data_IF_285903686121
#
_entry.id   IF_285903686121
#
_cell.length_a   1.000
_cell.length_b   1.000
_cell.length_c   1.000
_cell.angle_alpha   90.00
_cell.angle_beta   90.00
_cell.angle_gamma   90.00
#
_symmetry.space_group_name_H-M   'P 1'
#
loop_
_entity.id
_entity.type
_entity.pdbx_description
1 polymer ?
#
# COMPACT_ATOMS: atom_id res chain seq x y z
N UNK A 1 -1.50 13.85 -6.39
CA UNK A 1 -0.20 14.75 -6.98
C UNK A 1 0.80 13.46 -7.20
N UNK A 2 1.85 14.04 -8.09
CA UNK A 2 3.50 13.12 -8.38
C UNK A 2 4.14 14.46 -7.01
N UNK A 3 4.88 13.33 -6.63
CA UNK A 3 5.84 14.09 -5.94
C UNK A 3 7.31 13.39 -5.59
N UNK A 4 8.37 13.45 -5.33
CA UNK A 4 9.31 12.39 -4.64
C UNK A 4 9.23 11.76 -3.36
N UNK A 5 9.39 10.63 -3.10
CA UNK A 5 9.60 9.87 -2.13
C UNK A 5 10.02 10.44 -1.14
N UNK A 6 9.38 10.81 0.03
CA UNK A 6 9.95 11.42 1.55
C UNK A 6 9.98 10.21 2.13
N UNK A 7 10.76 10.55 3.44
CA UNK A 7 11.25 9.71 4.21
C UNK A 7 9.88 8.51 4.89
N UNK A 8 9.36 9.31 5.22
CA UNK A 8 7.37 9.10 5.84
C UNK A 8 7.43 7.94 4.95
N UNK A 9 7.05 7.88 3.88
CA UNK A 9 6.72 6.62 2.98
C UNK A 9 7.30 5.22 3.34
N UNK A 10 8.60 5.39 3.58
CA UNK A 10 9.53 4.05 3.97
C UNK A 10 9.11 3.49 5.52
N UNK A 11 8.99 4.91 6.29
CA UNK A 11 8.07 4.26 7.75
C UNK A 11 6.77 3.32 7.28
N UNK A 12 5.79 3.59 6.56
CA UNK A 12 4.59 3.21 6.50
C UNK A 12 4.65 2.03 5.84
N UNK A 13 5.62 2.08 4.37
CA UNK A 13 6.63 0.65 3.94
C UNK A 13 6.75 0.15 4.81
N UNK A 14 7.52 0.39 6.14
CA UNK A 14 8.06 -0.72 7.40
C UNK A 14 6.37 -1.17 8.04
N UNK A 15 5.81 0.18 8.68
CA UNK A 15 5.28 -0.89 9.66
C UNK A 15 3.38 -1.05 8.89
N UNK A 16 3.07 -1.23 7.90
CA UNK A 16 2.58 -2.01 7.50
C UNK A 16 2.67 -3.79 7.12
N UNK A 17 3.84 -3.57 6.80
CA UNK A 17 4.53 -4.92 6.45
C UNK A 17 5.34 -5.58 7.14
N UNK A 18 5.45 -4.86 8.67
CA UNK A 18 6.49 -5.37 9.55
C UNK A 18 6.24 -6.77 9.97
N UNK A 19 4.70 -7.03 10.68
CA UNK A 19 4.17 -8.10 11.11
C UNK A 19 3.96 -9.01 10.22
N UNK A 20 3.74 -9.23 8.86
CA UNK A 20 3.59 -10.18 8.01
C UNK A 20 4.97 -10.31 7.33
N UNK A 21 6.26 -9.74 7.63
CA UNK A 21 7.28 -9.99 6.92
C UNK A 21 8.77 -10.23 8.11
N UNK A 22 8.62 -9.45 8.96
CA UNK A 22 9.89 -9.11 9.89
C UNK A 22 9.70 -9.20 11.10
N UNK A 23 8.55 -9.41 12.07
CA UNK A 23 7.83 -9.93 13.37
C UNK A 23 7.87 -11.43 13.35
N UNK A 24 8.90 -12.55 12.07
CA UNK A 24 9.09 -13.70 12.68
C UNK A 24 10.33 -14.05 13.49
N UNK A 25 11.64 -13.28 13.24
CA UNK A 25 12.87 -13.59 14.07
C UNK A 25 13.72 -11.62 14.02
N UNK A 26 14.29 -11.82 15.14
CA UNK A 26 15.00 -10.71 15.57
C UNK A 26 15.87 -10.38 14.26
N UNK A 27 16.27 -11.51 13.87
CA UNK A 27 17.80 -11.66 12.45
C UNK A 27 17.17 -10.51 11.27
N UNK A 28 15.67 -11.33 10.96
CA UNK A 28 15.29 -10.66 9.64
C UNK A 28 15.09 -9.07 10.26
N UNK A 29 14.63 -8.99 11.70
CA UNK A 29 13.99 -7.75 11.69
C UNK A 29 15.70 -6.69 11.58
N UNK A 30 16.67 -6.80 12.58
CA UNK A 30 17.95 -6.15 12.08
C UNK A 30 18.33 -5.94 10.91
N UNK A 31 18.54 -7.33 9.77
CA UNK A 31 18.67 -6.72 8.53
C UNK A 31 17.53 -5.86 7.78
N UNK A 32 16.73 -6.02 7.79
CA UNK A 32 15.81 -5.43 7.38
C UNK A 32 15.68 -3.83 7.40
N UNK A 33 15.95 -3.71 8.83
CA UNK A 33 16.26 -1.89 9.48
C UNK A 33 17.57 -1.49 8.96
N UNK A 34 18.25 -2.30 8.38
CA UNK A 34 19.80 -1.48 8.13
C UNK A 34 19.65 -1.18 6.91
N UNK A 35 18.60 -1.86 6.16
CA UNK A 35 18.50 -1.77 5.09
C UNK A 35 17.82 -0.22 4.40
N UNK A 36 16.79 0.18 5.53
CA UNK A 36 16.08 1.24 5.49
C UNK A 36 16.82 2.53 6.46
N UNK A 37 17.84 2.58 6.97
CA UNK A 37 18.15 3.08 7.76
C UNK A 37 19.12 3.70 7.07
N UNK A 38 20.74 3.54 6.76
CA UNK A 38 21.45 4.58 5.96
C UNK A 38 21.57 5.10 4.78
N UNK A 39 20.80 3.90 3.70
CA UNK A 39 21.19 4.39 2.26
C UNK A 39 19.73 3.71 2.52
N UNK A 40 18.43 4.63 1.85
CA UNK A 40 17.16 3.84 1.27
C UNK A 40 17.16 2.45 0.28
N UNK A 41 17.56 1.59 0.44
CA UNK A 41 17.07 0.80 -0.58
C UNK A 41 15.90 0.09 -1.37
N UNK A 42 15.02 1.38 -1.86
CA UNK A 42 13.55 1.14 -1.40
C UNK A 42 13.20 0.49 -2.73
N UNK A 43 14.29 0.64 -4.07
CA UNK A 43 13.47 -0.60 -5.05
C UNK A 43 14.03 -1.79 -4.31
N UNK A 44 14.83 -2.43 -4.14
CA UNK A 44 15.36 -3.89 -3.62
C UNK A 44 14.18 -3.78 -2.12
N UNK A 45 13.85 -2.81 -1.79
CA UNK A 45 12.64 -3.71 -0.50
C UNK A 45 11.31 -3.84 -1.71
N UNK A 46 11.03 -3.05 -2.06
CA UNK A 46 9.82 -3.41 -2.75
C UNK A 46 9.67 -4.43 -3.77
N UNK A 47 11.05 -4.91 -4.20
CA UNK A 47 11.22 -6.27 -4.65
C UNK A 47 11.16 -7.45 -3.46
N UNK A 48 11.51 -7.20 -2.35
CA UNK A 48 11.71 -8.24 -1.23
C UNK A 48 10.05 -8.34 -0.73
N UNK A 49 9.54 -7.34 -0.88
CA UNK A 49 8.21 -7.07 -0.39
C UNK A 49 6.73 -7.85 -1.49
N UNK A 50 7.06 -8.13 -2.50
CA UNK A 50 6.72 -8.78 -3.48
C UNK A 50 7.53 -10.00 -3.31
N UNK A 51 8.49 -10.64 -3.18
CA UNK A 51 8.93 -11.94 -3.25
C UNK A 51 8.19 -12.55 -2.09
N UNK A 52 8.32 -12.28 -0.70
CA UNK A 52 7.69 -12.79 0.24
C UNK A 52 6.23 -12.78 0.25
N UNK A 53 5.75 -11.93 -0.51
CA UNK A 53 4.12 -12.08 -0.30
C UNK A 53 3.52 -13.55 -0.73
N UNK A 54 4.33 -13.83 -1.98
CA UNK A 54 3.70 -15.51 -2.73
C UNK A 54 4.08 -16.32 -1.52
N UNK A 55 5.26 -16.33 -0.07
CA UNK A 55 5.61 -17.48 0.19
C UNK A 55 4.74 -17.55 1.33
N UNK A 56 4.50 -18.78 1.87
CA UNK A 56 3.95 -19.44 2.68
C UNK A 56 3.96 -18.88 4.20
N UNK A 57 3.45 -18.36 5.01
CA UNK A 57 3.50 -17.68 5.86
C UNK A 57 3.81 -18.95 7.26
N UNK A 58 5.24 -19.04 7.63
CA UNK A 58 4.91 -20.28 8.65
C UNK A 58 5.48 -20.20 10.04
N UNK A 59 5.19 -18.90 10.11
CA UNK A 59 5.02 -18.31 11.46
C UNK A 59 3.61 -16.82 11.84
N UNK A 60 3.12 -17.53 11.50
CA UNK A 60 1.76 -16.52 11.24
C UNK A 60 1.09 -16.75 12.66
N UNK A 61 1.30 -17.44 13.26
CA UNK A 61 0.81 -17.02 14.62
C UNK A 61 1.59 -15.91 15.48
N UNK A 62 3.05 -15.93 15.48
CA UNK A 62 4.01 -15.12 16.25
C UNK A 62 4.05 -13.66 15.10
N UNK A 63 3.24 -13.42 13.98
CA UNK A 63 2.95 -12.32 13.58
C UNK A 63 1.52 -11.80 13.73
N UNK A 64 0.68 -12.77 14.14
CA UNK A 64 -0.25 -12.17 15.07
C UNK A 64 -0.17 -12.56 16.41
N UNK A 65 0.36 -12.98 17.23
CA UNK A 65 1.27 -12.77 18.78
C UNK A 65 1.48 -11.04 18.80
N UNK A 66 2.35 -10.56 18.00
CA UNK A 66 2.91 -9.50 17.89
C UNK A 66 1.85 -8.19 17.60
N UNK A 67 1.03 -8.39 16.75
CA UNK A 67 -0.43 -7.58 16.02
C UNK A 67 -0.92 -7.26 17.50
N UNK A 68 -1.15 -8.92 18.55
CA UNK A 68 -1.92 -8.55 19.32
C UNK A 68 -1.55 -7.96 20.68
N UNK A 69 -0.39 -7.89 20.58
CA UNK A 69 0.64 -6.90 21.53
C UNK A 69 -0.04 -5.68 21.82
N UNK A 70 -0.46 -4.57 20.59
CA UNK A 70 -1.18 -3.90 20.16
C UNK A 70 -2.28 -3.37 20.66
N UNK A 71 -3.21 -4.27 20.59
CA UNK A 71 -4.55 -4.63 20.90
C UNK A 71 -5.03 -4.49 22.65
N UNK A 72 -3.87 -5.64 22.91
CA UNK A 72 -3.69 -6.39 24.52
C UNK A 72 -4.42 -5.30 25.24
N UNK A 73 -3.48 -4.00 25.25
CA UNK A 73 -4.07 -2.68 26.67
C UNK A 73 -5.15 -2.85 26.88
N UNK A 74 -5.86 -2.69 25.57
CA UNK A 74 -7.01 -2.02 25.55
C UNK A 74 -8.41 -3.07 25.80
N UNK A 75 -7.92 -4.11 26.21
CA UNK A 75 -8.66 -5.58 26.42
C UNK A 75 -8.93 -5.23 27.52
N UNK A 76 -10.31 -6.38 28.26
CA UNK A 76 -10.62 -6.73 28.78
C UNK A 76 -9.66 -7.90 29.43
N UNK A 77 -9.98 -8.85 30.49
CA UNK A 77 -9.59 -9.91 30.77
C UNK A 77 -10.12 -11.05 30.49
N UNK A 78 -11.22 -11.25 29.74
CA UNK A 78 -12.12 -12.33 29.01
C UNK A 78 -11.59 -11.81 27.78
N UNK A 79 -11.91 -10.95 27.20
CA UNK A 79 -11.37 -10.58 25.87
C UNK A 79 -10.08 -11.31 25.49
N UNK A 80 -9.14 -10.72 26.21
CA UNK A 80 -7.42 -11.64 26.01
C UNK A 80 -7.44 -12.92 26.37
N UNK A 81 -8.63 -13.42 26.99
CA UNK A 81 -8.26 -15.19 27.09
C UNK A 81 -8.96 -15.87 26.00
N UNK A 82 -9.90 -14.78 25.37
CA UNK A 82 -10.32 -15.21 24.20
C UNK A 82 -9.94 -15.52 23.04
N UNK A 83 -9.01 -14.26 22.85
CA UNK A 83 -7.82 -14.08 21.64
C UNK A 83 -6.66 -15.19 21.81
N UNK A 84 -5.92 -15.38 23.02
CA UNK A 84 -4.97 -16.61 23.34
C UNK A 84 -5.82 -17.92 23.14
N UNK A 85 -6.90 -18.51 23.32
CA UNK A 85 -7.60 -19.76 22.99
C UNK A 85 -7.54 -19.63 21.40
N UNK A 86 -7.82 -18.96 20.88
CA UNK A 86 -8.62 -18.50 19.47
C UNK A 86 -6.87 -18.65 18.95
N UNK A 87 -5.88 -18.38 19.30
CA UNK A 87 -4.66 -18.05 18.60
C UNK A 87 -4.10 -19.43 18.86
N UNK A 88 -4.42 -20.66 19.82
CA UNK A 88 -3.91 -21.73 19.87
C UNK A 88 -4.58 -23.10 18.98
N UNK A 89 -6.28 -22.17 18.65
CA UNK A 89 -6.84 -23.14 17.97
C UNK A 89 -6.74 -23.34 16.53
N UNK A 90 -6.82 -21.65 16.01
CA UNK A 90 -6.58 -21.81 14.56
C UNK A 90 -6.40 -20.00 14.19
N UNK A 91 -4.98 -19.75 13.54
CA UNK A 91 -4.66 -18.37 13.17
C UNK A 91 -6.17 -17.31 12.23
N UNK A 92 -6.06 -18.01 11.55
CA UNK A 92 -7.55 -17.12 11.11
C UNK A 92 -8.64 -16.66 11.61
N UNK A 93 -9.37 -17.38 12.76
CA UNK A 93 -10.42 -16.88 13.68
C UNK A 93 -9.46 -15.73 14.70
N UNK A 94 -8.26 -15.96 14.83
CA UNK A 94 -7.82 -15.36 15.95
C UNK A 94 -7.26 -13.77 15.07
N UNK A 95 -6.88 -13.96 13.58
CA UNK A 95 -6.76 -12.56 13.18
C UNK A 95 -7.98 -11.62 13.10
N UNK A 96 -9.11 -12.18 12.67
CA UNK A 96 -10.27 -12.04 12.28
C UNK A 96 -10.78 -11.05 13.76
N UNK A 97 -10.61 -11.70 14.97
CA UNK A 97 -10.76 -11.29 16.33
C UNK A 97 -9.69 -10.26 17.02
N UNK A 98 -8.35 -9.99 16.36
CA UNK A 98 -7.42 -9.22 16.75
C UNK A 98 -7.72 -7.46 15.25
N UNK A 99 -8.37 -8.12 14.66
CA UNK A 99 -8.62 -6.77 13.67
C UNK A 99 -10.45 -6.35 14.12
N UNK A 100 -10.80 -6.61 14.38
CA UNK A 100 -12.43 -6.29 14.95
C UNK A 100 -12.29 -5.82 16.06
N UNK A 101 -10.72 -6.21 17.05
CA UNK A 101 -10.39 -5.04 18.29
C UNK A 101 -9.70 -3.28 17.96
N UNK A 102 -9.07 -4.35 17.32
CA UNK A 102 -8.12 -2.55 16.23
C UNK A 102 -9.33 -2.10 15.61
N UNK A 103 -10.10 -2.14 14.62
CA UNK A 103 -11.19 -1.30 14.26
C UNK A 103 -12.13 -1.40 15.58
N UNK A 104 -12.62 -1.58 16.75
CA UNK A 104 -13.41 -0.83 17.58
C UNK A 104 -13.07 -0.04 18.59
N UNK A 105 -11.23 -0.29 19.28
CA UNK A 105 -10.77 0.57 19.67
C UNK A 105 -9.85 1.72 19.24
N UNK A 106 -10.00 1.79 17.61
CA UNK A 106 -9.46 2.68 16.93
C UNK A 106 -7.74 2.59 16.84
N UNK A 107 -7.11 1.13 16.76
CA UNK A 107 -5.77 1.24 16.98
C UNK A 107 -4.92 1.31 15.39
N UNK A 108 -4.45 2.69 15.14
CA UNK A 108 -4.13 2.78 13.95
C UNK A 108 -2.97 1.93 13.44
N UNK A 109 -2.18 1.46 14.01
CA UNK A 109 -0.76 0.58 13.73
C UNK A 109 -1.46 -0.54 13.14
N UNK A 110 -2.69 -0.84 13.30
CA UNK A 110 -3.21 -2.21 12.53
C UNK A 110 -3.73 -2.07 11.57
N UNK A 111 -4.37 -0.74 11.41
CA UNK A 111 -5.47 -0.39 10.00
C UNK A 111 -4.81 -1.10 8.55
N UNK A 112 -3.75 -0.81 8.22
CA UNK A 112 -3.26 -1.01 6.87
C UNK A 112 -2.13 -2.13 7.39
N UNK A 113 -2.05 -3.47 8.09
CA UNK A 113 -1.38 -3.96 8.86
C UNK A 113 -1.69 -5.40 7.44
N UNK A 114 -0.70 -5.43 6.81
CA UNK A 114 -0.53 -7.01 5.77
C UNK A 114 -0.98 -8.09 6.43
N UNK A 115 -0.87 -8.27 7.67
CA UNK A 115 -1.38 -9.59 8.38
C UNK A 115 -2.37 -9.84 7.29
N UNK A 116 -3.38 -8.98 7.61
CA UNK A 116 -4.37 -8.87 7.27
C UNK A 116 -5.44 -8.95 6.14
N UNK A 117 -4.47 -8.11 5.11
CA UNK A 117 -4.02 -8.40 3.13
C UNK A 117 -4.23 -9.50 2.91
N UNK A 118 -5.06 -10.49 2.16
CA UNK A 118 -4.62 -11.43 1.59
C UNK A 118 -3.88 -11.45 -0.05
N UNK A 119 -3.86 -10.39 -0.49
CA UNK A 119 -2.98 -10.11 -1.86
C UNK A 119 -2.00 -10.07 -2.19
N UNK A 120 -1.20 -10.71 -2.98
CA UNK A 120 -0.05 -10.20 -3.32
C UNK A 120 0.03 -8.66 -4.29
N UNK A 121 -1.14 -8.19 -4.39
CA UNK A 121 -1.77 -7.16 -5.41
C UNK A 121 -1.79 -5.56 -4.60
N UNK A 122 -1.08 -4.99 -4.94
CA UNK A 122 -1.30 -3.06 -4.06
C UNK A 122 -0.31 -3.47 -3.11
N UNK A 123 0.87 -3.94 -2.94
CA UNK A 123 1.69 -3.74 -1.76
C UNK A 123 2.69 -2.59 -2.10
N UNK A 124 2.49 -1.39 -2.62
CA UNK A 124 3.33 -0.51 -3.01
C UNK A 124 1.67 0.80 -2.45
N UNK A 125 0.81 0.59 -2.16
CA UNK A 125 -0.39 1.27 -1.71
C UNK A 125 -0.63 1.55 -0.62
N UNK A 126 -0.96 2.77 0.04
CA UNK A 126 -1.06 2.59 1.23
C UNK A 126 -2.21 3.58 1.55
N UNK A 127 -2.84 3.63 2.56
CA UNK A 127 -4.09 4.39 2.97
C UNK A 127 -3.65 5.63 3.96
N UNK A 128 -2.75 5.15 4.84
CA UNK A 128 -2.42 5.45 6.09
C UNK A 128 -0.95 6.84 5.64
N UNK A 129 -0.40 7.26 4.62
CA UNK A 129 0.77 7.79 4.62
C UNK A 129 0.37 9.24 4.95
N UNK A 130 0.80 10.00 5.91
CA UNK A 130 0.54 11.62 6.24
C UNK A 130 -0.87 11.86 6.70
N UNK A 131 -1.06 13.16 6.99
CA UNK A 131 -2.03 13.88 7.54
C UNK A 131 -3.44 14.33 6.46
N UNK A 132 -3.15 13.64 5.38
CA UNK A 132 -3.78 13.45 4.04
C UNK A 132 -4.60 12.66 3.06
N UNK A 133 -5.67 12.82 3.77
CA UNK A 133 -6.85 11.61 3.46
C UNK A 133 -6.70 10.86 1.90
N UNK A 134 -6.31 9.70 1.37
CA UNK A 134 -6.35 9.33 -0.33
C UNK A 134 -5.21 7.88 -0.01
N UNK A 135 -5.22 7.45 -1.21
CA UNK A 135 -4.25 6.23 -1.52
C UNK A 135 -2.88 7.01 -2.17
N UNK A 136 -1.68 6.39 -1.20
CA UNK A 136 -0.94 6.62 -1.61
C UNK A 136 0.45 5.97 -2.38
N UNK A 137 0.64 6.03 -3.57
CA UNK A 137 1.44 4.83 -4.77
C UNK A 137 2.81 5.39 -4.07
N UNK A 138 3.74 4.24 -3.69
CA UNK A 138 5.10 4.54 -3.66
C UNK A 138 5.35 3.59 -4.96
N UNK A 139 6.49 4.37 -5.48
CA UNK A 139 7.30 3.69 -6.79
C UNK A 139 8.73 3.62 -6.84
N UNK A 140 9.42 4.07 -5.45
CA UNK A 140 10.81 4.12 -5.24
C UNK A 140 11.28 5.23 -5.08
N UNK A 141 11.55 5.64 -6.06
CA UNK A 141 12.25 7.11 -6.17
C UNK A 141 11.13 8.52 -6.21
N UNK A 142 9.78 7.57 -6.16
CA UNK A 142 9.02 8.97 -6.17
C UNK A 142 7.65 8.07 -5.64
N UNK A 143 6.59 9.20 -5.27
CA UNK A 143 5.19 8.45 -4.90
C UNK A 143 4.33 9.68 -5.32
N UNK A 144 3.01 8.95 -5.76
CA UNK A 144 1.86 9.54 -6.44
C UNK A 144 0.33 9.60 -5.06
N UNK A 145 -0.16 11.02 -5.01
CA UNK A 145 -1.34 10.72 -4.01
C UNK A 145 -2.12 10.79 -5.14
N UNK A 146 -3.47 9.76 -5.06
CA UNK A 146 -4.59 10.26 -5.32
C UNK A 146 -5.78 10.47 -4.07
N UNK A 147 -6.17 11.50 -4.59
CA UNK A 147 -7.54 11.44 -3.36
C UNK A 147 -8.66 10.22 -3.75
N UNK A 148 -9.63 10.20 -2.28
CA UNK A 148 -10.20 9.19 -2.35
C UNK A 148 -11.57 9.51 -3.49
N UNK A 149 -11.72 10.72 -4.01
CA UNK A 149 -12.76 10.80 -5.46
C UNK A 149 -12.21 10.09 -6.52
N UNK A 150 -11.07 10.59 -6.51
CA UNK A 150 -9.90 9.81 -7.86
C UNK A 150 -10.18 7.88 -7.38
N UNK A 151 -9.58 7.22 -6.69
CA UNK A 151 -9.95 6.17 -6.39
C UNK A 151 -11.06 5.59 -6.44
N UNK A 152 -12.04 6.55 -6.12
CA UNK A 152 -13.49 5.49 -6.00
C UNK A 152 -13.94 5.68 -7.70
N UNK A 153 -13.24 7.23 -8.42
CA UNK A 153 -13.99 7.39 -9.56
C UNK A 153 -13.55 5.81 -10.49
N UNK A 154 -11.91 5.98 -10.38
CA UNK A 154 -11.13 4.97 -11.04
C UNK A 154 -11.85 3.57 -11.07
N UNK A 155 -12.19 3.44 -9.82
CA UNK A 155 -12.98 1.95 -9.52
C UNK A 155 -14.37 1.84 -10.11
N UNK A 156 -15.14 3.07 -9.96
CA UNK A 156 -16.22 2.76 -11.09
C UNK A 156 -16.17 2.36 -12.68
N UNK A 157 -14.90 3.13 -12.62
CA UNK A 157 -14.71 3.11 -14.70
C UNK A 157 -14.30 1.52 -14.66
N UNK A 158 -13.44 1.02 -14.10
CA UNK A 158 -12.66 0.02 -14.40
C UNK A 158 -13.38 -1.36 -13.79
N UNK A 159 -14.39 -1.31 -13.09
CA UNK A 159 -15.37 -2.35 -12.53
C UNK A 159 -16.79 -2.12 -13.44
N UNK A 160 -16.80 -0.88 -13.69
CA UNK A 160 -18.07 -0.48 -14.53
C UNK A 160 -19.29 -0.55 -13.49
N UNK A 161 -18.99 -0.09 -12.69
CA UNK A 161 -20.56 0.23 -11.46
C UNK A 161 -20.14 1.36 -11.35
N UNK A 162 -21.85 1.95 -11.20
CA UNK A 162 -21.90 3.40 -10.78
C UNK A 162 -21.80 3.72 -9.32
N UNK A 163 -21.29 5.35 -9.36
CA UNK A 163 -21.21 5.51 -7.52
C UNK A 163 -22.41 4.91 -6.49
N UNK A 164 -22.93 4.97 -6.82
CA UNK A 164 -23.98 4.54 -6.17
C UNK A 164 -24.14 3.00 -5.18
N UNK A 165 -24.13 2.01 -5.95
CA UNK A 165 -23.53 0.76 -6.50
C UNK A 165 -22.79 0.59 -5.41
N UNK A 166 -21.49 1.30 -5.86
CA UNK A 166 -20.32 1.28 -4.99
C UNK A 166 -19.97 1.68 -3.79
N UNK A 167 -20.76 2.85 -3.50
CA UNK A 167 -21.25 3.25 -2.15
C UNK A 167 -21.94 2.42 -1.01
N UNK A 168 -22.99 1.75 -1.41
CA UNK A 168 -23.73 0.92 -0.74
C UNK A 168 -22.84 -0.32 -0.54
N UNK A 169 -21.88 -0.75 -1.60
CA UNK A 169 -20.54 -1.94 -1.10
C UNK A 169 -19.87 -1.54 -0.08
N UNK A 170 -19.21 -0.31 -0.41
CA UNK A 170 -18.25 -0.08 0.72
C UNK A 170 -18.94 0.34 1.95
N UNK A 171 -20.12 0.83 2.31
CA UNK A 171 -20.72 0.57 3.58
C UNK A 171 -20.75 -0.48 4.01
N UNK A 172 -21.32 -1.61 2.86
CA UNK A 172 -20.90 -2.93 3.81
C UNK A 172 -20.10 -3.43 4.10
N UNK A 173 -18.97 -3.05 3.30
CA UNK A 173 -17.53 -3.51 3.59
C UNK A 173 -17.12 -3.01 5.47
N UNK A 174 -17.90 -1.63 5.64
CA UNK A 174 -17.64 -1.25 6.89
C UNK A 174 -18.19 -1.88 7.92
N UNK A 175 -19.12 -2.23 7.72
CA UNK A 175 -19.42 -3.60 8.88
C UNK A 175 -19.16 -4.89 8.67
N UNK A 176 -18.67 -4.74 7.98
CA UNK A 176 -18.03 -6.63 8.34
C UNK A 176 -19.19 -7.25 7.03
N UNK A 177 -18.38 -8.17 5.85
CA UNK A 177 -19.27 -9.25 5.47
C UNK A 177 -18.25 -10.35 4.87
N UNK A 178 -19.27 -11.19 5.09
CA UNK A 178 -18.63 -12.80 4.93
C UNK A 178 -17.71 -13.04 3.39
N UNK A 179 -16.88 -13.42 3.30
CA UNK A 179 -16.18 -14.11 2.44
C UNK A 179 -16.76 -14.43 1.25
N UNK A 180 -17.71 -15.62 1.82
CA UNK A 180 -19.10 -16.06 0.59
C UNK A 180 -19.62 -14.59 -0.17
N UNK A 181 -19.85 -13.93 0.56
CA UNK A 181 -21.08 -12.77 0.16
C UNK A 181 -19.92 -11.53 -0.73
N UNK A 182 -18.44 -11.62 -0.34
CA UNK A 182 -18.08 -10.46 -1.14
C UNK A 182 -17.58 -11.28 -2.51
N UNK A 183 -17.30 -13.08 -2.41
CA UNK A 183 -16.80 -13.35 -3.40
C UNK A 183 -18.12 -13.80 -4.47
N UNK A 184 -19.31 -13.22 -3.98
CA UNK A 184 -20.73 -12.86 -5.03
C UNK A 184 -20.50 -11.62 -5.66
N UNK A 185 -20.00 -10.65 -5.73
CA UNK A 185 -20.23 -9.59 -6.36
C UNK A 185 -19.01 -9.85 -7.58
N UNK A 186 -19.40 -8.66 -8.46
CA UNK A 186 -18.84 -8.25 -9.98
C UNK A 186 -17.52 -8.54 -9.58
N UNK A 187 -16.85 -9.38 -10.15
CA UNK A 187 -15.29 -10.07 -10.16
C UNK A 187 -14.54 -9.14 -10.53
N UNK A 188 -14.77 -8.22 -11.54
CA UNK A 188 -13.50 -6.63 -11.55
C UNK A 188 -14.28 -6.15 -10.21
N UNK A 189 -15.37 -5.39 -10.13
CA UNK A 189 -15.30 -4.78 -8.64
C UNK A 189 -14.06 -5.03 -7.30
N UNK A 190 -14.50 -6.68 -7.15
CA UNK A 190 -13.59 -7.33 -6.48
C UNK A 190 -11.74 -7.16 -6.41
N UNK A 191 -11.53 -7.60 -7.66
CA UNK A 191 -10.41 -6.82 -8.11
C UNK A 191 -10.10 -5.57 -8.33
N UNK A 192 -10.94 -4.51 -8.58
CA UNK A 192 -10.83 -2.94 -8.58
C UNK A 192 -10.18 -2.81 -6.68
N UNK A 193 -11.20 -3.67 -5.92
CA UNK A 193 -11.39 -3.29 -4.57
C UNK A 193 -9.75 -3.90 -4.17
N UNK A 194 -9.22 -5.05 -4.43
CA UNK A 194 -7.95 -5.40 -3.87
C UNK A 194 -6.66 -4.38 -4.35
N UNK A 195 -6.98 -4.31 -6.01
CA UNK A 195 -6.10 -3.53 -6.27
C UNK A 195 -5.76 -2.18 -5.84
N UNK A 196 -6.85 -1.65 -4.77
CA UNK A 196 -6.68 -0.48 -4.67
C UNK A 196 -6.45 -0.26 -2.87
N UNK A 197 -5.96 -1.57 -2.47
CA UNK A 197 -6.05 -1.75 -1.24
C UNK A 197 -6.85 -1.65 -0.34
N UNK A 198 -8.48 -1.96 -0.95
CA UNK A 198 -9.57 -1.18 0.37
C UNK A 198 -10.02 -2.44 1.10
N UNK A 199 -9.61 -3.96 1.17
CA UNK A 199 -10.80 -5.05 1.91
C UNK A 199 -9.53 -5.53 2.36
N UNK A 200 -9.54 -5.81 3.56
CA UNK A 200 -9.30 -6.62 4.38
C UNK A 200 -9.78 -7.61 4.52
N UNK A 201 -9.03 -8.72 4.91
CA UNK A 201 -9.67 -10.32 4.49
C UNK A 201 -8.65 -10.85 6.02
N UNK A 202 -8.90 -10.58 7.29
CA UNK A 202 -8.45 -11.14 8.33
C UNK A 202 -8.98 -12.63 8.46
N UNK A 203 -9.90 -13.11 8.45
CA UNK A 203 -10.44 -14.54 8.31
C UNK A 203 -11.53 -14.89 7.65
N UNK A 204 -12.83 -15.52 7.98
CA UNK A 204 -13.96 -15.26 7.27
C UNK A 204 -14.65 -14.17 6.75
N UNK A 205 -14.78 -13.22 7.65
CA UNK A 205 -14.71 -11.74 7.24
C UNK A 205 -14.27 -10.86 6.70
N UNK A 206 -14.74 -10.37 5.19
CA UNK A 206 -14.00 -8.81 4.60
C UNK A 206 -14.16 -8.01 5.43
N UNK A 207 -13.45 -6.40 5.50
CA UNK A 207 -13.64 -5.22 5.88
C UNK A 207 -13.36 -4.12 5.12
N UNK A 208 -13.68 -3.12 5.03
CA UNK A 208 -13.36 -1.93 4.21
C UNK A 208 -12.08 -1.58 4.60
N UNK A 209 -11.25 -1.07 4.52
CA UNK A 209 -9.69 -0.22 4.97
C UNK A 209 -10.09 0.91 5.96
N UNK A 210 -10.09 1.12 7.21
CA UNK A 210 -10.46 1.92 8.40
C UNK A 210 -10.43 3.56 7.60
N UNK A 211 -9.13 3.54 6.90
CA UNK A 211 -8.67 5.26 6.62
C UNK A 211 -9.94 5.49 5.57
N UNK A 212 -10.22 4.48 4.90
CA UNK A 212 -10.68 4.84 3.13
C UNK A 212 -12.32 5.01 3.35
N UNK A 213 -12.29 6.55 4.66
CA UNK A 213 -13.87 7.44 5.18
C UNK A 213 -14.51 7.22 3.22
N UNK A 214 -15.80 7.09 3.84
CA UNK A 214 -16.84 6.69 2.85
C UNK A 214 -17.67 8.05 2.93
N UNK A 215 -16.80 9.11 3.38
CA UNK A 215 -17.54 10.38 3.47
C UNK A 215 -17.25 11.24 2.06
N UNK A 216 -16.58 10.28 1.23
CA UNK A 216 -16.05 11.13 0.40
C UNK A 216 -16.83 10.51 -1.00
N UNK A 217 -17.56 9.64 -0.98
CA UNK A 217 -18.44 9.17 -2.13
C UNK A 217 -20.00 9.47 -2.45
N UNK A 218 -19.44 10.53 -2.74
CA UNK A 218 -20.69 11.00 -3.83
C UNK A 218 -20.38 11.70 -5.55
N UNK A 219 -19.09 10.64 -6.04
CA UNK A 219 -18.60 11.28 -6.94
C UNK A 219 -19.33 10.63 -8.47
N UNK A 220 -19.55 11.03 -9.34
CA UNK A 220 -20.25 10.31 -10.60
C UNK A 220 -18.57 9.81 -11.37
N UNK A 221 -18.84 9.19 -12.01
CA UNK A 221 -17.15 8.72 -12.87
C UNK A 221 -16.70 9.10 -14.05
N UNK A 222 -15.91 10.16 -13.15
CA UNK A 222 -15.20 11.24 -13.50
C UNK A 222 -13.93 10.77 -13.99
N UNK A 223 -13.32 10.90 -15.17
CA UNK A 223 -12.02 10.56 -15.78
C UNK A 223 -10.75 11.55 -14.57
N UNK A 224 -9.98 11.25 -14.54
CA UNK A 224 -8.48 12.09 -13.81
C UNK A 224 -7.91 12.75 -14.57
N UNK A 225 -8.40 14.22 -14.35
CA UNK A 225 -7.58 15.40 -14.66
C UNK A 225 -5.77 15.03 -14.17
N UNK A 226 -5.05 14.72 -15.34
CA UNK A 226 -3.29 14.61 -14.91
C UNK A 226 -2.82 14.89 -16.14
N UNK A 227 -1.28 15.33 -15.52
CA UNK A 227 -0.15 16.00 -16.36
C UNK A 227 0.08 14.51 -17.01
N UNK A 228 1.55 14.56 -17.96
CA UNK A 228 1.86 13.73 -18.53
C UNK A 228 2.61 12.50 -17.38
N UNK A 229 3.23 13.27 -16.34
CA UNK A 229 4.39 12.39 -15.66
C UNK A 229 3.19 11.45 -14.61
N UNK A 230 2.05 12.39 -14.25
CA UNK A 230 1.14 11.58 -13.26
C UNK A 230 0.88 10.30 -14.50
N UNK A 231 0.34 10.71 -15.71
CA UNK A 231 -0.60 9.47 -16.30
C UNK A 231 1.31 8.28 -16.34
N UNK A 232 2.17 8.70 -17.07
CA UNK A 232 3.37 7.71 -16.98
C UNK A 232 3.71 7.00 -15.51
N UNK A 233 2.76 7.84 -14.40
CA UNK A 233 3.37 6.81 -12.81
C UNK A 233 2.03 6.06 -12.78
N UNK A 234 0.54 6.29 -13.70
CA UNK A 234 -0.52 5.48 -13.78
C UNK A 234 -0.13 4.09 -14.32
N UNK A 235 0.87 4.33 -15.47
CA UNK A 235 1.01 3.31 -16.70
C UNK A 235 1.99 2.58 -15.65
N UNK A 236 2.94 2.82 -14.76
CA UNK A 236 3.80 1.89 -14.08
C UNK A 236 2.84 1.07 -13.10
N UNK A 237 2.03 1.92 -12.37
CA UNK A 237 1.18 1.26 -11.45
C UNK A 237 0.64 0.24 -11.95
N UNK A 238 0.11 -0.12 -13.22
CA UNK A 238 -0.87 -1.11 -13.46
C UNK A 238 -0.41 -1.95 -13.79
N UNK A 239 1.33 -1.50 -14.39
CA UNK A 239 2.09 -2.94 -15.32
C UNK A 239 2.39 -3.67 -14.09
N UNK A 240 3.22 -2.94 -12.55
CA UNK A 240 3.29 -3.45 -11.62
C UNK A 240 2.25 -4.27 -11.03
N UNK A 241 0.70 -3.86 -11.10
CA UNK A 241 -0.34 -4.90 -10.45
C UNK A 241 -0.63 -5.91 -11.44
N UNK A 242 -0.58 -5.66 -12.78
CA UNK A 242 -1.08 -6.69 -13.79
C UNK A 242 0.27 -7.74 -13.92
N UNK A 243 1.26 -7.91 -13.39
CA UNK A 243 2.57 -8.40 -13.49
C UNK A 243 2.03 -10.03 -13.58
N UNK A 244 2.35 -10.93 -14.19
CA UNK A 244 1.67 -12.53 -13.83
C UNK A 244 3.04 -12.43 -12.69
N UNK A 245 4.01 -11.99 -12.36
CA UNK A 245 4.89 -12.35 -11.39
C UNK A 245 5.57 -11.36 -10.73
N UNK A 246 4.47 -10.91 -9.65
CA UNK A 246 4.83 -9.28 -9.25
C UNK A 246 6.47 -9.03 -8.21
N UNK A 247 7.23 -10.19 -8.04
CA UNK A 247 8.35 -10.15 -7.83
C UNK A 247 9.57 -10.40 -8.84
N UNK A 248 9.04 -10.54 -10.11
CA UNK A 248 9.94 -10.13 -10.88
C UNK A 248 9.02 -8.57 -11.97
N UNK A 249 8.56 -7.62 -11.00
CA UNK A 249 8.16 -6.45 -11.80
C UNK A 249 7.98 -5.46 -11.03
N UNK A 250 7.96 -5.40 -9.45
CA UNK A 250 7.70 -4.75 -8.50
C UNK A 250 9.06 -3.96 -7.98
N UNK A 251 9.38 -2.64 -8.01
CA UNK A 251 10.36 -2.35 -8.06
C UNK A 251 11.71 -2.42 -9.26
N UNK A 252 11.23 -2.70 -10.45
CA UNK A 252 11.52 -2.88 -11.44
C UNK A 252 11.03 -1.34 -12.49
N UNK A 253 12.12 -0.81 -13.39
CA UNK A 253 11.58 -0.13 -14.08
C UNK A 253 11.40 -1.07 -15.33
N UNK A 254 10.06 -1.09 -16.32
CA UNK A 254 9.63 -2.21 -17.55
C UNK A 254 10.36 -2.12 -18.23
N UNK A 255 10.41 -2.83 -19.72
CA UNK A 255 10.66 -2.20 -20.62
C UNK A 255 10.57 -1.46 -21.69
N UNK A 256 10.82 -0.46 -22.33
CA UNK A 256 10.57 0.24 -23.52
C UNK A 256 9.14 0.08 -23.87
N UNK A 257 9.88 -1.27 -24.95
CA UNK A 257 8.41 -1.93 -25.42
C UNK A 257 6.83 -2.14 -24.72
N UNK A 258 7.07 -2.70 -23.98
CA UNK A 258 6.00 -2.82 -22.40
C UNK A 258 4.99 -1.69 -22.38
N UNK A 259 6.06 -0.82 -21.66
CA UNK A 259 5.68 0.66 -21.37
C UNK A 259 4.77 1.14 -22.42
N UNK A 260 5.13 1.09 -24.08
CA UNK A 260 4.79 2.40 -25.03
C UNK A 260 3.53 1.34 -25.28
N UNK A 261 3.31 -0.36 -25.05
CA UNK A 261 2.28 -0.65 -25.36
C UNK A 261 0.86 -0.41 -24.70
N UNK A 262 1.60 0.10 -22.89
CA UNK A 262 0.81 0.02 -21.93
C UNK A 262 0.23 1.74 -21.95
N UNK A 263 1.31 2.53 -22.57
CA UNK A 263 0.72 3.94 -22.65
C UNK A 263 -0.59 4.35 -23.66
N UNK A 264 -1.69 4.03 -22.95
CA UNK A 264 -2.84 4.15 -24.36
C UNK A 264 -4.05 4.02 -23.45
N UNK A 265 -5.52 4.94 -23.33
CA UNK A 265 -6.65 4.71 -22.94
C UNK A 265 -7.13 2.88 -22.87
N UNK A 266 -7.24 2.35 -23.42
CA UNK A 266 -7.41 1.39 -23.38
C UNK A 266 -6.65 0.47 -21.68
N UNK A 267 -5.63 0.85 -21.57
CA UNK A 267 -4.80 0.13 -21.20
C UNK A 267 -5.44 0.95 -19.09
N UNK A 268 -5.19 2.25 -19.20
CA UNK A 268 -5.39 3.29 -18.18
C UNK A 268 -6.96 4.07 -18.41
N UNK A 269 -8.09 3.17 -18.26
CA UNK A 269 -8.85 4.03 -19.23
C UNK A 269 -9.82 5.02 -18.05
N UNK A 270 -8.87 5.55 -16.61
CA UNK A 270 -9.15 6.05 -15.50
C UNK A 270 -8.84 7.75 -16.05
N UNK A 271 -8.08 7.48 -16.80
CA UNK A 271 -7.11 8.98 -16.88
C UNK A 271 -8.16 9.86 -18.37
N UNK A 272 -8.16 11.13 -17.98
CA UNK A 272 -8.42 12.10 -19.29
C UNK A 272 -7.09 12.13 -20.41
N UNK A 273 -7.27 11.32 -21.41
CA UNK A 273 -5.80 11.36 -22.22
C UNK A 273 -5.84 12.74 -23.08
N UNK A 274 -4.75 13.16 -22.67
CA UNK A 274 -4.40 14.40 -23.99
C UNK A 274 -4.12 13.72 -25.26
N UNK A 275 -3.96 14.58 -25.59
CA UNK A 275 -3.64 14.49 -27.55
C UNK A 275 -1.84 14.80 -27.60
N UNK A 276 -1.19 15.73 -26.86
CA UNK A 276 0.26 15.97 -26.92
C UNK A 276 0.59 15.15 -25.94
N UNK A 277 0.15 14.22 -24.90
CA UNK A 277 0.85 13.21 -24.23
C UNK A 277 1.81 12.33 -25.53
N UNK A 278 3.42 12.74 -24.83
CA UNK A 278 4.61 12.02 -25.61
C UNK A 278 4.72 10.92 -25.20
N UNK A 279 4.53 9.37 -25.43
CA UNK A 279 5.09 8.27 -24.45
C UNK A 279 6.48 8.39 -24.54
N UNK A 280 7.25 8.36 -25.45
CA UNK A 280 9.12 8.94 -25.45
C UNK A 280 9.59 9.29 -24.20
N UNK A 281 8.99 10.76 -24.30
CA UNK A 281 9.23 11.76 -23.35
C UNK A 281 8.61 11.22 -21.48
N UNK A 282 7.17 10.68 -21.16
CA UNK A 282 6.45 9.69 -20.33
C UNK A 282 7.85 8.41 -19.42
N UNK A 283 8.38 7.72 -20.67
CA UNK A 283 9.10 6.60 -20.21
C UNK A 283 10.83 7.06 -19.99
N UNK A 284 11.21 8.10 -21.09
CA UNK A 284 12.37 8.95 -20.27
C UNK A 284 12.67 9.26 -18.82
N UNK A 285 11.45 10.14 -18.43
CA UNK A 285 11.25 10.63 -17.19
C UNK A 285 10.97 9.58 -16.06
N UNK A 286 10.51 8.58 -16.70
CA UNK A 286 10.36 7.64 -15.68
C UNK A 286 11.70 6.47 -15.08
N UNK A 287 12.31 6.36 -16.28
CA UNK A 287 13.64 5.71 -16.42
C UNK A 287 14.75 6.46 -15.82
N UNK A 288 15.13 7.98 -16.04
CA UNK A 288 15.57 8.48 -15.07
C UNK A 288 15.35 8.55 -14.09
N UNK A 289 13.87 8.88 -13.71
CA UNK A 289 14.54 9.01 -11.54
C UNK A 289 14.73 7.55 -11.31
N UNK A 290 14.36 6.20 -11.96
CA UNK A 290 15.14 4.73 -11.04
C UNK A 290 16.57 4.82 -11.87
N UNK A 291 17.37 5.58 -12.56
CA UNK A 291 18.19 5.54 -13.16
C UNK A 291 19.32 6.42 -11.53
N UNK A 292 18.48 7.48 -11.37
CA UNK A 292 19.32 8.21 -10.78
C UNK A 292 19.23 7.89 -8.86
N UNK A 293 17.83 6.77 -8.64
CA UNK A 293 18.04 6.00 -7.41
C UNK A 293 19.23 4.82 -7.74
N UNK A 294 18.91 4.30 -8.79
CA UNK A 294 19.68 3.19 -8.72
C UNK A 294 21.39 3.78 -8.57
N UNK A 295 22.00 5.39 -8.84
CA UNK A 295 22.77 5.51 -8.44
C UNK A 295 23.24 5.80 -7.50
N UNK A 296 22.28 6.55 -6.64
CA UNK A 296 22.42 6.83 -5.23
C UNK A 296 22.50 5.41 -4.19
N UNK A 297 21.66 4.34 -4.66
CA UNK A 297 21.62 3.40 -4.19
C UNK A 297 23.38 2.30 -4.17
N UNK A 298 23.82 2.84 -5.21
CA UNK A 298 24.94 2.47 -5.52
C UNK A 298 26.61 3.15 -4.96
N UNK A 299 26.08 4.19 -4.22
CA UNK A 299 26.76 5.19 -3.91
C UNK A 299 27.52 6.16 -4.78
N UNK A 300 27.08 6.18 -6.05
CA UNK A 300 27.26 7.69 -6.52
C UNK A 300 26.94 8.65 -6.03
N UNK A 301 27.70 9.93 -6.33
CA UNK A 301 27.36 11.10 -5.85
C UNK A 301 26.03 11.35 -6.64
N UNK A 302 25.52 12.09 -6.21
CA UNK A 302 24.18 12.41 -7.28
C UNK A 302 24.97 13.91 -8.59
N UNK A 303 24.56 13.57 -9.47
CA UNK A 303 24.70 14.02 -10.87
C UNK A 303 23.93 15.30 -11.14
N UNK A 304 23.46 16.53 -10.43
CA UNK A 304 23.40 17.64 -10.13
C UNK A 304 23.29 18.53 -11.63
N UNK A 305 22.88 17.92 -12.93
CA UNK A 305 23.15 18.37 -14.24
C UNK A 305 22.68 20.10 -14.11
N UNK A 306 23.30 20.92 -13.95
CA UNK A 306 22.82 22.26 -13.68
C UNK A 306 22.31 22.95 -15.09
N UNK A 307 22.14 22.10 -16.26
CA UNK A 307 21.52 22.77 -17.73
C UNK A 307 20.85 21.43 -18.06
N UNK A 308 20.27 21.00 -17.28
CA UNK A 308 18.84 20.08 -17.14
C UNK A 308 17.90 20.68 -17.09
N UNK A 309 16.48 21.05 -17.82
CA UNK A 309 15.56 21.67 -17.03
C UNK A 309 14.93 20.28 -16.29
N UNK A 310 15.47 20.44 -15.40
CA UNK A 310 15.06 18.97 -14.12
C UNK A 310 13.64 19.95 -13.66
N UNK A 311 12.64 18.94 -14.10
CA UNK A 311 11.55 18.93 -13.79
C UNK A 311 11.06 18.89 -12.23
N UNK A 312 10.85 20.28 -11.54
CA UNK A 312 10.89 20.63 -10.30
C UNK A 312 9.74 19.46 -10.25
N UNK A 313 9.77 18.07 -9.61
CA UNK A 313 8.80 17.88 -8.50
C UNK A 313 8.95 18.66 -7.26
N UNK A 314 7.65 19.25 -6.72
CA UNK A 314 7.73 19.80 -5.44
C UNK A 314 8.39 18.98 -4.22
N UNK A 315 9.53 19.12 -3.66
CA UNK A 315 9.62 18.60 -2.42
C UNK A 315 9.04 19.00 -1.14
N UNK A 316 8.16 18.14 -0.79
CA UNK A 316 7.33 18.47 0.52
C UNK A 316 8.26 18.17 1.74
N UNK A 317 9.23 18.44 2.17
CA UNK A 317 9.90 17.49 3.46
C UNK A 317 9.10 18.34 5.00
N UNK A 318 8.17 18.24 4.93
CA UNK A 318 7.51 18.66 6.45
C UNK A 318 8.13 16.92 7.59
N UNK A 319 8.71 18.02 8.61
CA UNK A 319 9.51 16.52 9.28
C UNK A 319 8.42 16.57 10.03
N UNK A 320 8.01 15.29 10.07
CA UNK A 320 6.90 14.79 10.96
C UNK A 320 7.67 13.91 12.38
N UNK A 321 7.46 14.64 13.77
CA UNK A 321 7.21 15.10 15.05
C UNK A 321 8.21 13.54 15.45
N UNK A 322 9.32 13.11 16.52
CA UNK A 322 10.03 12.13 16.60
C UNK A 322 9.52 11.13 17.53
N UNK A 323 8.29 10.67 17.88
CA UNK A 323 7.33 10.62 19.46
C UNK A 323 7.06 8.93 19.22
N UNK A 324 7.63 8.48 17.85
CA UNK A 324 7.80 6.52 18.31
C UNK A 324 9.34 5.79 17.85
N UNK A 325 10.24 6.54 18.70
CA UNK A 325 11.14 6.03 19.23
C UNK A 325 10.82 5.32 20.86
N UNK A 326 11.47 3.97 20.67
CA UNK A 326 11.48 3.53 21.77
C UNK A 326 10.81 3.73 22.74
N UNK A 327 9.55 2.46 23.24
CA UNK A 327 9.35 1.98 24.26
C UNK A 327 10.58 0.88 24.66
N UNK A 328 11.52 1.51 25.07
CA UNK A 328 12.24 -0.03 25.66
C UNK A 328 11.79 -0.38 26.63
N UNK A 329 12.37 -1.74 26.53
CA UNK A 329 12.17 -2.70 28.17
C UNK A 329 12.20 -2.46 29.25
N UNK A 330 11.39 -1.43 30.07
CA UNK A 330 11.98 -1.51 31.83
C UNK A 330 11.22 -2.90 32.27
N UNK A 331 11.92 -3.51 32.66
CA UNK A 331 11.75 -4.68 33.79
C UNK A 331 11.05 -3.66 35.09
N UNK A 332 10.19 -3.58 35.47
CA UNK A 332 10.12 -3.10 37.09
C UNK A 332 10.51 -4.05 38.08
N UNK A 333 11.77 -4.66 38.30
CA UNK A 333 11.79 -5.47 39.83
C UNK A 333 11.25 -4.56 40.71
N UNK A 334 10.22 -4.92 41.77
CA UNK A 334 9.53 -5.23 42.75
C UNK A 334 9.51 -6.58 43.56
#
# INVERSE_FOLDING_TARGET
MLQPSHRGIYEYLWSEHKYCMIAISVKAFHGMAERLGRRPQILNWLRRLALLSGEDRPELYNALLNAYMHVKPLLERKQRHEVIETLLIGSSVAAELIYQHALAYKEKSLYGCRLFFRTSRALCKFWDVQDRPGLWICFGPFQLHLTPEQVFSRICIGSGINGHELKERLAALHNGISSDELLSWPAKLCEQLYDNNLVALPGRLAFLHPRASLLNCETDSALLQTDLYTAAALVLEKLWDSAEFPDEALGRLPQHEAFTEAFNPAFVPEIEWQKDFSCDEAWDFIAGLFWQQKSAEAGHPEVTDEDSTAVRMQTTDQEIDPEEGEHGDEETEY
#
